data_IF_547284717079
#
_entry.id   IF_547284717079
#
_cell.length_a   1.000
_cell.length_b   1.000
_cell.length_c   1.000
_cell.angle_alpha   90.00
_cell.angle_beta   90.00
_cell.angle_gamma   90.00
#
_symmetry.space_group_name_H-M   'P 1'
#
loop_
_entity.id
_entity.type
_entity.pdbx_description
1 polymer ?
#
# COMPACT_ATOMS: atom_id res chain seq x y z
N UNK A 1 9.15 -2.52 10.43
CA UNK A 1 9.65 -3.47 9.24
C UNK A 1 9.01 -2.58 7.65
N UNK A 2 10.00 -2.69 6.92
CA UNK A 2 8.94 -3.37 5.73
C UNK A 2 9.44 -4.43 5.21
N UNK A 3 7.95 -5.02 4.77
CA UNK A 3 7.71 -6.47 4.31
C UNK A 3 8.71 -6.82 3.23
N UNK A 4 8.17 -5.70 1.95
CA UNK A 4 8.83 -5.80 0.77
C UNK A 4 8.40 -4.39 0.30
N UNK A 5 9.55 -4.36 -1.20
CA UNK A 5 9.68 -3.61 -1.65
C UNK A 5 9.79 -3.75 -3.21
N UNK A 6 8.54 -3.15 -4.51
CA UNK A 6 8.67 -3.86 -5.52
C UNK A 6 8.97 -2.95 -6.30
N UNK A 7 9.81 -3.29 -8.19
CA UNK A 7 8.93 -2.25 -9.26
C UNK A 7 8.56 -2.50 -10.27
N UNK A 8 7.62 -2.20 -10.27
CA UNK A 8 6.71 -2.07 -11.67
C UNK A 8 6.57 -1.33 -12.78
N UNK A 9 7.44 -1.71 -14.03
CA UNK A 9 7.43 -1.39 -15.11
C UNK A 9 8.69 -2.51 -15.81
N UNK A 10 9.15 -2.08 -16.91
CA UNK A 10 9.27 -2.84 -18.05
C UNK A 10 11.35 -2.80 -17.65
N UNK A 11 11.48 -1.87 -17.01
CA UNK A 11 13.05 -1.44 -16.59
C UNK A 11 12.95 -1.07 -15.78
N UNK A 12 13.86 -1.50 -14.43
CA UNK A 12 14.58 -1.17 -13.07
C UNK A 12 14.59 0.48 -13.10
N UNK A 13 14.96 1.04 -14.05
CA UNK A 13 15.36 2.85 -13.98
C UNK A 13 14.59 3.04 -14.25
N UNK A 14 13.60 2.89 -15.41
CA UNK A 14 12.07 3.49 -15.13
C UNK A 14 10.73 2.88 -14.65
N UNK A 15 11.21 2.09 -13.69
CA UNK A 15 9.61 1.66 -12.75
C UNK A 15 9.46 2.74 -11.82
N UNK A 16 8.45 2.48 -11.38
CA UNK A 16 7.82 2.77 -10.07
C UNK A 16 8.11 1.71 -8.88
N UNK A 17 8.55 2.56 -8.13
CA UNK A 17 8.86 1.41 -6.67
C UNK A 17 7.53 1.99 -5.62
N UNK A 18 7.22 0.70 -5.12
CA UNK A 18 5.86 0.30 -4.75
C UNK A 18 6.24 -0.33 -2.84
N UNK A 19 6.30 -0.08 -1.86
CA UNK A 19 6.34 -0.54 -0.41
C UNK A 19 4.60 -1.43 0.03
N UNK A 20 5.13 -2.31 -0.03
CA UNK A 20 3.90 -3.37 0.05
C UNK A 20 4.06 -3.54 1.72
N UNK A 21 3.14 -3.77 2.13
CA UNK A 21 3.02 -4.41 3.64
C UNK A 21 1.29 -4.84 3.83
N UNK A 22 2.19 -6.04 5.12
CA UNK A 22 1.06 -7.87 5.05
C UNK A 22 0.24 -7.10 6.41
N UNK A 23 -0.98 -6.98 6.40
CA UNK A 23 -1.96 -6.85 7.72
C UNK A 23 -2.60 -7.95 7.68
N UNK A 24 -2.82 -8.55 9.32
CA UNK A 24 -3.18 -9.76 9.47
C UNK A 24 -4.76 -9.53 10.57
N UNK A 25 -5.06 -8.03 9.81
CA UNK A 25 -6.36 -7.42 11.13
C UNK A 25 -7.62 -7.78 11.02
N UNK A 26 -8.16 -8.20 12.14
CA UNK A 26 -9.68 -8.76 11.72
C UNK A 26 -10.74 -7.67 11.79
N UNK A 27 -11.05 -7.83 10.34
CA UNK A 27 -12.25 -6.99 10.24
C UNK A 27 -13.53 -7.12 10.28
N UNK A 28 -14.44 -7.22 11.28
CA UNK A 28 -15.67 -7.83 11.27
C UNK A 28 -16.51 -6.85 11.00
N UNK A 29 -17.64 -7.55 10.00
CA UNK A 29 -18.76 -6.77 9.90
C UNK A 29 -19.71 -6.65 10.81
N UNK A 30 -20.92 -5.55 10.82
CA UNK A 30 -21.58 -5.70 12.11
C UNK A 30 -22.46 -6.73 12.66
N UNK A 31 -22.11 -6.94 13.94
CA UNK A 31 -22.66 -7.93 14.79
C UNK A 31 -22.39 -9.17 14.82
N UNK A 32 -22.03 -9.74 13.56
CA UNK A 32 -21.69 -11.34 13.87
C UNK A 32 -20.39 -11.57 12.75
N UNK A 33 -19.56 -12.59 14.17
CA UNK A 33 -18.05 -12.37 14.29
C UNK A 33 -17.49 -13.37 12.91
N UNK A 34 -18.36 -13.09 11.34
CA UNK A 34 -17.33 -13.65 10.29
C UNK A 34 -16.72 -13.06 9.50
N UNK A 35 -15.63 -13.32 9.26
CA UNK A 35 -14.23 -12.47 9.01
C UNK A 35 -14.48 -12.56 7.62
N UNK A 36 -15.90 -11.75 6.30
CA UNK A 36 -15.83 -12.22 5.27
C UNK A 36 -14.92 -11.22 4.14
N UNK A 37 -14.51 -11.51 3.32
CA UNK A 37 -13.84 -10.75 1.85
C UNK A 37 -14.75 -9.47 1.71
N UNK A 38 -15.85 -9.38 2.11
CA UNK A 38 -16.75 -8.32 1.85
C UNK A 38 -16.49 -7.37 2.89
N UNK A 39 -16.04 -7.92 4.36
CA UNK A 39 -15.97 -6.78 5.39
C UNK A 39 -14.45 -5.84 5.02
N UNK A 40 -13.62 -6.55 4.31
CA UNK A 40 -12.56 -5.50 3.77
C UNK A 40 -12.63 -4.71 2.56
N UNK A 41 -13.61 -3.85 2.59
CA UNK A 41 -13.91 -2.97 1.46
C UNK A 41 -12.98 -1.64 1.85
N UNK A 42 -13.14 -0.63 1.11
CA UNK A 42 -12.10 0.77 0.68
C UNK A 42 -12.42 0.80 2.07
N UNK A 43 -14.11 1.76 2.96
CA UNK A 43 -13.96 2.21 3.76
C UNK A 43 -13.37 1.76 5.34
N UNK A 44 -13.47 0.42 5.37
CA UNK A 44 -13.45 -0.41 6.47
C UNK A 44 -12.37 -0.54 6.68
N UNK A 45 -11.04 -1.09 5.67
CA UNK A 45 -10.16 -0.43 5.55
C UNK A 45 -9.05 0.84 6.30
N UNK A 46 -9.90 1.45 5.34
CA UNK A 46 -9.62 3.10 5.90
C UNK A 46 -9.66 3.34 7.29
N UNK A 47 -10.64 2.79 7.99
CA UNK A 47 -10.76 3.33 9.35
C UNK A 47 -10.02 2.54 10.07
N UNK A 48 -9.77 1.60 9.38
CA UNK A 48 -8.87 0.24 10.16
C UNK A 48 -7.15 0.92 9.98
N UNK A 49 -6.90 1.82 9.20
CA UNK A 49 -5.33 2.46 8.63
C UNK A 49 -5.57 3.54 9.83
N UNK A 50 -6.89 4.24 9.79
CA UNK A 50 -6.42 5.12 10.71
C UNK A 50 -6.36 4.64 12.12
N UNK A 51 -7.11 3.80 12.66
CA UNK A 51 -7.33 3.63 14.25
C UNK A 51 -5.64 2.89 14.80
N UNK A 52 -5.00 2.05 13.64
CA UNK A 52 -3.86 1.78 13.82
C UNK A 52 -2.46 2.73 13.32
N UNK A 53 -3.05 3.83 13.13
CA UNK A 53 -1.59 4.57 12.49
C UNK A 53 -1.13 4.41 11.43
N UNK A 54 -1.70 3.38 10.53
CA UNK A 54 -0.52 3.22 9.52
C UNK A 54 -0.40 4.04 8.16
N UNK A 55 -1.32 5.07 8.58
CA UNK A 55 -0.78 6.51 7.35
C UNK A 55 0.49 7.02 8.22
N UNK A 56 0.68 7.08 9.37
CA UNK A 56 1.95 7.10 9.69
C UNK A 56 3.22 6.76 9.07
N UNK A 57 2.82 5.59 9.26
CA UNK A 57 3.91 4.11 9.12
C UNK A 57 4.40 4.08 7.47
N UNK A 58 3.31 4.55 6.48
CA UNK A 58 3.38 4.47 5.16
C UNK A 58 4.37 5.83 4.72
N UNK A 59 4.05 7.11 5.39
CA UNK A 59 5.05 8.25 5.31
C UNK A 59 6.62 8.04 5.75
N UNK A 60 6.14 7.30 6.84
CA UNK A 60 7.90 6.71 7.60
C UNK A 60 8.52 5.70 5.89
N UNK A 61 7.58 5.01 5.70
CA UNK A 61 8.33 3.80 4.73
C UNK A 61 8.56 4.50 3.66
N UNK A 62 7.56 5.08 2.87
CA UNK A 62 7.85 6.51 1.71
C UNK A 62 9.18 6.84 1.68
N UNK A 63 9.51 7.53 3.00
CA UNK A 63 10.40 8.89 2.79
C UNK A 63 11.99 7.96 3.11
N UNK A 64 11.88 6.26 3.49
CA UNK A 64 13.02 5.62 3.83
C UNK A 64 12.86 4.97 2.59
N UNK A 65 12.33 4.42 1.89
CA UNK A 65 12.20 4.27 0.22
C UNK A 65 12.93 5.29 -0.66
N UNK A 66 12.45 6.42 -0.47
CA UNK A 66 13.10 7.62 -1.56
C UNK A 66 14.29 7.60 -0.90
N UNK A 67 14.55 7.47 -0.06
CA UNK A 67 16.38 8.18 0.45
C UNK A 67 17.06 6.68 -0.67
N UNK A 68 16.36 5.49 -0.28
CA UNK A 68 17.00 4.37 -0.52
C UNK A 68 17.23 4.50 -2.37
N UNK A 69 16.42 4.76 -2.89
CA UNK A 69 16.12 5.56 -4.45
C UNK A 69 17.30 6.44 -4.71
N UNK A 70 17.12 7.44 -4.39
CA UNK A 70 18.33 8.83 -4.58
C UNK A 70 19.73 8.11 -4.25
N UNK A 71 19.95 7.34 -3.14
CA UNK A 71 21.15 6.16 -3.51
C UNK A 71 21.75 5.62 -4.45
N UNK A 72 20.46 5.04 -4.74
CA UNK A 72 20.82 3.78 -5.79
C UNK A 72 20.41 3.67 -6.80
N UNK A 73 19.43 4.52 -7.63
CA UNK A 73 19.38 5.64 -8.88
C UNK A 73 20.25 6.34 -9.55
N UNK A 74 20.59 6.34 -10.62
CA UNK A 74 21.70 7.34 -10.79
C UNK A 74 20.66 8.69 -11.00
N UNK A 75 19.58 8.58 -11.59
CA UNK A 75 18.98 9.47 -12.50
C UNK A 75 17.24 9.34 -11.32
N UNK A 76 17.34 9.06 -10.18
CA UNK A 76 16.39 9.22 -9.76
C UNK A 76 15.49 10.39 -9.24
N UNK A 77 13.61 10.55 -9.85
CA UNK A 77 13.38 11.60 -9.75
C UNK A 77 12.10 10.76 -9.01
N UNK A 78 11.40 11.69 -7.77
CA UNK A 78 10.68 11.04 -7.06
C UNK A 78 9.04 11.10 -7.88
N UNK A 79 8.74 11.79 -8.60
CA UNK A 79 7.36 11.76 -9.35
C UNK A 79 7.25 10.60 -10.57
N UNK A 80 8.74 10.18 -10.85
CA UNK A 80 8.68 9.15 -12.08
C UNK A 80 8.36 7.69 -11.18
N UNK A 81 9.42 7.78 -9.79
CA UNK A 81 10.41 6.07 -9.61
C UNK A 81 8.97 6.49 -8.11
N UNK A 82 8.97 7.33 -7.59
CA UNK A 82 8.20 7.13 -6.26
C UNK A 82 6.84 6.23 -6.31
N UNK A 83 6.07 5.27 -6.00
CA UNK A 83 4.77 4.88 -6.91
C UNK A 83 3.62 5.29 -5.68
N UNK A 84 4.23 4.26 -4.41
CA UNK A 84 3.31 4.58 -3.29
C UNK A 84 3.60 3.19 -2.59
N UNK A 85 2.47 2.83 -1.83
CA UNK A 85 2.36 2.02 -0.87
C UNK A 85 1.13 0.59 -1.19
N UNK A 86 1.17 -0.26 -0.46
CA UNK A 86 -0.25 -1.14 -0.58
C UNK A 86 0.06 -2.06 0.39
N UNK A 87 -1.08 -2.13 1.00
CA UNK A 87 -1.50 -2.69 2.69
C UNK A 87 -2.14 -3.89 2.25
N UNK A 88 -1.81 -5.31 2.63
CA UNK A 88 -2.64 -6.29 1.87
C UNK A 88 -3.14 -6.87 2.67
N UNK A 89 -4.42 -6.90 3.50
CA UNK A 89 -5.14 -7.10 4.29
C UNK A 89 -5.14 -9.13 3.96
N UNK A 90 -4.70 -9.64 4.85
CA UNK A 90 -4.41 -11.49 4.27
C UNK A 90 -5.96 -11.89 4.33
N UNK A 91 -6.24 -11.14 5.26
CA UNK A 91 -7.65 -12.15 5.76
C UNK A 91 -9.11 -11.79 4.65
N UNK A 92 -8.91 -10.37 4.19
CA UNK A 92 -9.61 -10.19 2.84
C UNK A 92 -9.68 -10.35 1.86
N UNK A 93 -8.25 -10.86 1.57
CA UNK A 93 -8.73 -11.26 0.03
C UNK A 93 -9.43 -12.66 -0.27
N UNK A 94 -9.36 -12.49 -1.21
CA UNK A 94 -10.64 -13.41 -2.25
C UNK A 94 -10.25 -14.72 -2.40
N UNK A 95 -10.53 -15.98 -2.46
CA UNK A 95 -10.16 -17.26 -2.80
C UNK A 95 -10.49 -16.58 -4.48
N UNK A 96 -9.94 -17.61 -5.44
CA UNK A 96 -10.11 -17.82 -7.16
C UNK A 96 -11.21 -17.03 -7.70
N UNK A 97 -12.43 -17.63 -7.06
CA UNK A 97 -13.78 -17.74 -7.61
C UNK A 97 -14.05 -16.02 -7.19
N UNK A 98 -13.99 -15.79 -6.08
CA UNK A 98 -13.97 -14.79 -5.53
C UNK A 98 -13.35 -13.37 -5.95
N UNK A 99 -12.26 -13.86 -6.53
CA UNK A 99 -11.07 -12.87 -7.09
C UNK A 99 -11.60 -12.82 -8.55
N UNK A 100 -12.06 -13.77 -9.43
CA UNK A 100 -12.31 -13.54 -10.56
C UNK A 100 -13.40 -12.39 -11.32
N UNK A 101 -15.20 -13.03 -9.79
CA UNK A 101 -15.82 -11.64 -9.60
C UNK A 101 -15.41 -10.42 -9.42
N UNK A 102 -14.38 -10.31 -8.73
CA UNK A 102 -14.12 -9.19 -8.08
C UNK A 102 -13.51 -7.96 -9.06
N UNK A 103 -12.66 -8.68 -10.06
CA UNK A 103 -11.88 -8.26 -11.35
C UNK A 103 -12.77 -7.50 -12.30
N UNK A 104 -13.66 -8.70 -12.38
CA UNK A 104 -15.33 -7.89 -13.51
C UNK A 104 -15.49 -7.09 -12.58
N UNK A 105 -15.58 -6.50 -11.73
CA UNK A 105 -16.62 -5.37 -10.75
C UNK A 105 -15.86 -4.40 -10.93
N UNK A 106 -14.14 -4.72 -10.92
CA UNK A 106 -13.41 -3.52 -10.17
C UNK A 106 -13.61 -3.63 -8.71
N UNK A 107 -13.42 -4.28 -8.22
CA UNK A 107 -13.76 -4.12 -6.79
C UNK A 107 -12.38 -5.05 -6.13
N UNK A 108 -11.35 -4.45 -5.13
CA UNK A 108 -10.09 -5.11 -4.67
C UNK A 108 -10.79 -5.24 -3.21
N UNK A 109 -11.00 -6.72 -2.66
CA UNK A 109 -11.47 -6.72 -0.89
C UNK A 109 -9.98 -7.25 -0.68
N UNK A 110 -9.96 -6.56 0.44
CA UNK A 110 -8.41 -7.14 1.22
C UNK A 110 -7.11 -6.28 0.56
N UNK A 111 -7.15 -5.00 -0.27
CA UNK A 111 -6.13 -4.15 -0.84
C UNK A 111 -6.39 -3.08 -0.82
N UNK A 112 -5.88 -2.22 -0.05
CA UNK A 112 -5.50 -0.63 0.17
C UNK A 112 -4.31 -0.11 -0.40
N UNK A 113 -4.71 0.73 -1.45
CA UNK A 113 -3.15 1.20 -2.46
C UNK A 113 -3.22 2.96 -2.18
N UNK A 114 -2.34 3.32 -2.06
CA UNK A 114 -2.64 4.53 -1.65
C UNK A 114 -0.97 5.27 -2.52
N UNK A 115 -1.17 6.53 -3.17
CA UNK A 115 -0.28 7.05 -4.45
C UNK A 115 0.82 7.54 -2.94
N UNK A 116 1.99 7.26 -3.25
CA UNK A 116 3.51 8.69 -2.62
C UNK A 116 2.86 9.86 -2.74
N UNK A 117 2.60 11.07 -1.55
CA UNK A 117 2.55 12.05 -1.57
C UNK A 117 3.68 12.63 -1.66
N UNK A 118 4.47 13.03 -3.56
CA UNK A 118 5.70 13.56 -3.62
C UNK A 118 5.77 14.82 -2.45
N UNK A 119 5.06 15.83 -2.57
CA UNK A 119 5.44 17.56 -1.63
C UNK A 119 5.69 17.32 -0.57
N UNK A 120 5.05 15.74 -0.04
CA UNK A 120 5.33 15.58 1.22
C UNK A 120 6.52 15.24 2.07
N UNK A 121 6.82 14.06 1.18
CA UNK A 121 8.15 13.29 0.68
C UNK A 121 9.32 14.09 0.70
N UNK A 122 8.99 15.11 0.28
CA UNK A 122 10.26 15.69 -0.04
C UNK A 122 10.22 16.74 0.87
N UNK A 123 9.48 17.48 1.47
CA UNK A 123 9.52 18.15 3.36
C UNK A 123 10.31 17.30 3.76
N UNK A 124 9.36 16.03 4.36
CA UNK A 124 9.81 15.39 5.39
C UNK A 124 12.06 15.10 5.61
N UNK A 125 12.35 14.73 3.87
CA UNK A 125 13.43 14.64 3.43
C UNK A 125 14.22 15.90 3.90
N UNK A 126 13.40 17.33 3.75
CA UNK A 126 14.47 17.99 3.86
C UNK A 126 14.87 18.29 5.89
N UNK A 127 13.56 17.81 6.18
CA UNK A 127 13.27 18.47 8.08
C UNK A 127 14.95 17.31 8.34
N UNK A 128 14.47 16.07 8.15
CA UNK A 128 15.52 14.64 8.55
C UNK A 128 16.52 15.11 7.81
#
# INVERSE_FOLDING_TARGET
CIDCVVPIGNKLEDSKWWVIDWKSNFISGSENSDCLPGNYNYENMKEEMIKHHYPLQSHLYLLALHRLLKWRLKNYQPNLHLGGYVYLFLKGLPDIKLFEKSVEKDISPGVFIGQAPINRINYLDKLF
#
